data_IF_851808156597
#
_entry.id   IF_851808156597
#
_cell.length_a   1.000
_cell.length_b   1.000
_cell.length_c   1.000
_cell.angle_alpha   90.00
_cell.angle_beta   90.00
_cell.angle_gamma   90.00
#
_symmetry.space_group_name_H-M   'P 1'
#
loop_
_entity.id
_entity.type
_entity.pdbx_description
1 polymer ?
#
# COMPACT_ATOMS: atom_id res chain seq x y z
N UNK A 1 1.27 -13.29 -21.19
CA UNK A 1 2.44 -13.77 -22.06
C UNK A 1 3.19 -12.74 -21.46
N UNK A 2 4.35 -13.03 -20.79
CA UNK A 2 5.43 -11.83 -20.14
C UNK A 2 6.54 -11.76 -21.44
N UNK A 3 6.96 -10.33 -21.40
CA UNK A 3 8.22 -10.08 -22.29
C UNK A 3 8.98 -8.78 -22.10
N UNK A 4 9.94 -8.55 -22.73
CA UNK A 4 10.78 -7.65 -21.99
C UNK A 4 9.64 -5.65 -21.90
N UNK A 5 8.57 -5.96 -22.82
CA UNK A 5 7.63 -4.93 -22.82
C UNK A 5 7.24 -4.91 -21.25
N UNK A 6 6.81 -5.96 -20.75
CA UNK A 6 6.37 -6.24 -19.44
C UNK A 6 6.97 -5.60 -18.33
N UNK A 7 8.20 -6.19 -18.51
CA UNK A 7 9.52 -5.77 -17.88
C UNK A 7 9.90 -4.73 -17.28
N UNK A 8 9.73 -3.71 -18.27
CA UNK A 8 10.12 -2.28 -18.93
C UNK A 8 8.99 -1.41 -18.16
N UNK A 9 7.75 -2.35 -18.64
CA UNK A 9 6.30 -1.62 -17.86
C UNK A 9 6.63 -1.30 -16.31
N UNK A 10 7.17 -2.22 -15.97
CA UNK A 10 7.04 -2.87 -14.41
C UNK A 10 7.83 -1.67 -13.52
N UNK A 11 8.99 -1.91 -14.34
CA UNK A 11 10.39 -0.75 -13.78
C UNK A 11 10.19 0.65 -14.08
N UNK A 12 8.98 1.24 -15.04
CA UNK A 12 8.37 2.15 -15.53
C UNK A 12 8.27 2.83 -14.01
N UNK A 13 6.56 2.19 -13.04
CA UNK A 13 5.57 2.22 -12.53
C UNK A 13 6.83 2.29 -11.11
N UNK A 14 7.42 0.93 -11.18
CA UNK A 14 8.28 1.12 -9.78
C UNK A 14 8.61 2.27 -9.73
N UNK A 15 9.72 2.80 -10.35
CA UNK A 15 10.54 4.12 -10.66
C UNK A 15 8.96 5.55 -10.20
N UNK A 16 8.51 5.33 -10.85
CA UNK A 16 7.52 6.79 -10.55
C UNK A 16 6.71 6.31 -9.43
N UNK A 17 6.83 5.23 -8.75
CA UNK A 17 6.20 4.93 -7.43
C UNK A 17 7.41 5.35 -6.30
N UNK A 18 8.83 5.12 -6.65
CA UNK A 18 9.97 5.43 -5.67
C UNK A 18 9.90 7.05 -5.89
N UNK A 19 10.22 7.64 -6.51
CA UNK A 19 10.94 9.33 -7.03
C UNK A 19 9.76 10.04 -7.33
N UNK A 20 8.13 9.58 -7.40
CA UNK A 20 7.04 10.37 -7.91
C UNK A 20 7.37 11.46 -8.57
N UNK A 21 8.41 11.69 -9.65
CA UNK A 21 8.74 12.51 -10.75
C UNK A 21 8.74 12.14 -12.04
N UNK A 22 7.76 12.15 -12.71
CA UNK A 22 7.44 11.99 -14.11
C UNK A 22 8.51 12.15 -15.25
N UNK A 23 9.42 13.56 -15.45
CA UNK A 23 10.08 13.45 -16.18
C UNK A 23 11.60 12.98 -16.06
N UNK A 24 11.97 12.38 -14.76
CA UNK A 24 12.64 11.66 -14.55
C UNK A 24 12.66 10.23 -15.13
N UNK A 25 11.61 9.71 -15.31
CA UNK A 25 11.10 8.47 -15.69
C UNK A 25 10.82 9.00 -16.93
N UNK A 26 10.64 9.54 -17.60
CA UNK A 26 10.51 9.90 -18.90
C UNK A 26 11.97 9.91 -19.75
N UNK A 27 13.34 10.48 -19.11
CA UNK A 27 13.96 10.38 -19.59
C UNK A 27 14.86 9.17 -19.03
N UNK A 28 15.18 8.65 -18.08
CA UNK A 28 15.19 7.06 -17.98
C UNK A 28 14.43 5.81 -18.97
N UNK A 29 13.48 6.32 -19.57
CA UNK A 29 12.86 5.34 -20.65
C UNK A 29 13.21 5.46 -22.29
N UNK A 30 13.74 7.22 -21.75
CA UNK A 30 14.17 7.79 -23.57
C UNK A 30 12.87 7.92 -24.41
N UNK A 31 11.88 8.76 -23.63
CA UNK A 31 10.26 8.95 -24.04
C UNK A 31 10.69 10.28 -24.98
N UNK A 32 9.65 10.27 -26.19
CA UNK A 32 9.97 12.03 -26.87
C UNK A 32 9.08 12.79 -26.50
N UNK A 33 8.05 11.46 -26.03
CA UNK A 33 6.88 12.57 -25.65
C UNK A 33 6.12 12.12 -24.40
N UNK A 34 6.16 13.04 -23.31
CA UNK A 34 5.42 12.79 -22.20
C UNK A 34 3.94 12.25 -22.00
N UNK A 35 3.40 12.38 -22.75
CA UNK A 35 1.70 11.50 -22.78
C UNK A 35 1.66 10.22 -23.11
N UNK A 36 3.08 9.34 -23.23
CA UNK A 36 3.26 8.19 -23.42
C UNK A 36 3.60 7.26 -22.04
N UNK A 37 4.75 8.23 -21.00
CA UNK A 37 4.78 8.16 -19.68
C UNK A 37 3.87 8.09 -18.65
N UNK A 38 3.17 9.64 -19.14
CA UNK A 38 1.80 9.79 -18.16
C UNK A 38 1.01 8.22 -17.94
N UNK A 39 0.67 7.38 -18.25
CA UNK A 39 0.19 6.30 -18.42
C UNK A 39 0.52 5.25 -17.19
N UNK A 40 2.08 5.66 -16.73
CA UNK A 40 2.98 5.09 -15.59
C UNK A 40 1.88 5.87 -13.99
N UNK A 41 1.40 7.24 -14.35
CA UNK A 41 0.93 7.69 -13.16
C UNK A 41 -0.43 6.77 -12.86
N UNK A 42 -1.33 6.67 -13.93
CA UNK A 42 -2.38 5.98 -13.90
C UNK A 42 -2.45 4.54 -12.92
N UNK A 43 -1.10 3.63 -14.00
CA UNK A 43 -1.13 2.39 -13.23
C UNK A 43 -0.42 2.21 -11.81
N UNK A 44 0.18 3.61 -11.42
CA UNK A 44 1.12 3.44 -10.17
C UNK A 44 -0.16 3.58 -9.43
N UNK A 45 -1.08 4.92 -9.32
CA UNK A 45 -2.33 5.08 -8.27
C UNK A 45 -2.95 4.02 -8.63
N UNK A 46 -3.35 3.34 -9.52
CA UNK A 46 -3.79 1.93 -9.42
C UNK A 46 -3.55 0.40 -8.43
N UNK A 47 -2.39 0.54 -8.99
CA UNK A 47 -1.38 -0.72 -8.07
C UNK A 47 -1.06 -0.46 -6.57
N UNK A 48 -0.99 1.17 -6.51
CA UNK A 48 -0.87 1.38 -4.67
C UNK A 48 -2.14 2.52 -4.63
N UNK A 49 -3.27 2.41 -4.66
CA UNK A 49 -4.25 3.10 -4.01
C UNK A 49 -3.64 2.82 -2.77
N UNK A 50 -4.12 4.33 -1.89
CA UNK A 50 -3.82 4.26 -0.82
C UNK A 50 -5.67 3.56 -0.12
N UNK A 51 -6.05 3.01 -0.23
CA UNK A 51 -7.48 2.74 0.15
C UNK A 51 -7.45 1.52 0.77
N UNK A 52 -6.23 0.57 0.56
CA UNK A 52 -6.34 -0.67 1.67
C UNK A 52 -5.65 -0.87 2.75
N UNK A 53 -5.25 -0.02 3.22
CA UNK A 53 -4.91 0.33 5.25
C UNK A 53 -5.00 1.01 5.65
N UNK A 54 -7.28 1.31 5.52
CA UNK A 54 -7.91 1.46 6.70
C UNK A 54 -7.82 0.18 7.30
N UNK A 55 -7.59 0.31 8.30
CA UNK A 55 -7.18 -0.44 9.67
C UNK A 55 -8.76 -0.15 10.49
N UNK A 56 -10.07 -0.92 10.47
CA UNK A 56 -10.30 -0.87 11.75
C UNK A 56 -9.62 -0.88 13.23
N UNK A 57 -9.04 0.04 14.16
CA UNK A 57 -8.33 0.06 14.91
C UNK A 57 -9.24 -0.17 16.52
N UNK A 58 -9.01 -1.04 17.36
CA UNK A 58 -9.61 -1.04 18.15
C UNK A 58 -8.76 -1.53 20.14
N UNK A 59 -9.43 -1.29 21.23
CA UNK A 59 -8.32 -1.69 22.07
C UNK A 59 -9.08 -1.99 22.82
N UNK A 60 -8.71 -3.22 23.81
CA UNK A 60 -9.08 -4.28 24.60
C UNK A 60 -8.51 -3.92 26.06
N UNK A 61 -9.31 -4.01 26.97
CA UNK A 61 -9.22 -3.66 28.36
C UNK A 61 -8.83 -4.74 29.14
N UNK A 62 -9.96 -5.61 28.86
CA UNK A 62 -9.96 -7.03 29.17
C UNK A 62 -9.90 -8.20 28.68
N UNK A 63 -10.13 -9.02 28.89
CA UNK A 63 -10.25 -10.78 28.04
C UNK A 63 -11.15 -10.77 27.51
N UNK A 64 -12.50 -10.53 28.26
CA UNK A 64 -13.54 -10.86 27.66
C UNK A 64 -13.91 -9.48 26.30
N UNK A 65 -13.14 -8.62 25.93
CA UNK A 65 -13.03 -7.88 24.95
C UNK A 65 -12.70 -8.14 23.57
N UNK A 66 -11.16 -8.62 24.21
CA UNK A 66 -9.94 -9.40 23.56
C UNK A 66 -10.51 -10.34 22.38
N UNK A 67 -11.70 -11.14 23.18
CA UNK A 67 -12.60 -12.66 22.66
C UNK A 67 -13.08 -11.68 21.77
N UNK A 68 -14.21 -11.10 22.03
CA UNK A 68 -14.81 -10.46 20.79
C UNK A 68 -14.24 -9.88 19.93
N UNK A 69 -12.79 -9.65 19.72
CA UNK A 69 -12.51 -9.03 18.71
C UNK A 69 -11.52 -9.77 18.32
N UNK A 70 -11.05 -10.78 18.50
CA UNK A 70 -10.77 -11.90 17.94
C UNK A 70 -11.90 -12.70 17.30
N UNK A 71 -13.39 -13.05 18.00
CA UNK A 71 -14.43 -13.57 16.96
C UNK A 71 -14.66 -12.68 15.60
N UNK A 72 -14.75 -11.68 15.95
CA UNK A 72 -14.87 -10.38 14.67
C UNK A 72 -13.48 -10.42 13.56
N UNK A 73 -12.62 -11.22 13.89
CA UNK A 73 -11.78 -11.56 12.91
C UNK A 73 -10.49 -10.24 13.16
N UNK A 74 -10.39 -9.48 14.03
CA UNK A 74 -9.51 -8.39 14.45
C UNK A 74 -8.27 -9.29 14.56
N UNK A 75 -7.10 -8.64 13.83
CA UNK A 75 -5.51 -9.42 14.36
C UNK A 75 -4.98 -8.61 14.75
N UNK A 76 -4.18 -8.85 16.37
CA UNK A 76 -3.37 -8.92 17.21
C UNK A 76 -1.84 -7.96 16.48
N UNK A 77 -1.61 -6.94 16.68
CA UNK A 77 -0.86 -6.23 16.18
C UNK A 77 0.58 -5.65 17.14
N UNK A 78 0.73 -5.80 18.32
CA UNK A 78 1.69 -6.05 19.09
C UNK A 78 1.89 -4.51 19.19
N UNK A 79 2.41 -3.69 20.74
CA UNK A 79 2.27 -4.63 22.02
C UNK A 79 1.82 -3.78 23.06
N UNK A 80 2.37 -3.68 24.48
CA UNK A 80 2.34 -3.24 25.50
C UNK A 80 2.87 -1.77 25.56
N UNK A 81 1.34 -1.07 25.64
CA UNK A 81 1.32 0.20 26.30
C UNK A 81 1.78 0.65 27.72
N UNK A 82 2.27 1.47 28.41
CA UNK A 82 2.50 2.36 29.16
C UNK A 82 1.19 1.91 30.17
N UNK A 83 0.09 2.08 29.61
CA UNK A 83 -1.58 2.09 30.35
C UNK A 83 -2.09 0.51 30.24
N UNK A 84 -1.37 -0.31 29.45
CA UNK A 84 -1.77 -2.13 29.81
C UNK A 84 -2.82 -2.37 28.95
N UNK A 85 -3.48 -2.07 27.92
CA UNK A 85 -4.32 -2.25 27.10
C UNK A 85 -3.41 -2.83 26.17
N UNK A 86 -4.37 -3.57 25.20
CA UNK A 86 -4.07 -4.67 23.44
C UNK A 86 -5.05 -3.53 22.78
N UNK A 87 -3.93 -3.38 21.41
CA UNK A 87 -4.17 -2.99 20.04
C UNK A 87 -4.49 -4.24 19.33
N UNK A 88 -6.00 -3.93 18.84
CA UNK A 88 -6.53 -4.99 17.16
C UNK A 88 -6.71 -4.33 16.15
N UNK A 89 -6.52 -5.25 14.64
CA UNK A 89 -6.86 -4.28 13.85
C UNK A 89 -7.01 -5.15 12.86
N UNK A 90 -8.34 -4.50 11.98
CA UNK A 90 -9.16 -5.39 10.78
C UNK A 90 -9.46 -4.63 9.92
N UNK A 91 -8.77 -5.41 8.73
CA UNK A 91 -9.07 -4.86 7.61
C UNK A 91 -10.45 -3.86 7.28
N UNK A 92 -10.69 -3.24 6.08
CA UNK A 92 -12.40 -2.75 6.27
C UNK A 92 -12.64 -3.64 4.75
#
# INVERSE_FOLDING_TARGET
>A
KISFHTIRHWKATMLYHETKDILYVMDFLGHRDIRNTMRYIQLEKALYHPGNDQFHVRIAKNVEDACELVEVGFEYVTGTYVDGGKIFRKRK
#
